data_IF_318384970894
#
_entry.id   IF_318384970894
#
_cell.length_a   1.000
_cell.length_b   1.000
_cell.length_c   1.000
_cell.angle_alpha   90.00
_cell.angle_beta   90.00
_cell.angle_gamma   90.00
#
_symmetry.space_group_name_H-M   'P 1'
#
loop_
_entity.id
_entity.type
_entity.pdbx_description
1 polymer ?
#
# COMPACT_ATOMS: atom_id res chain seq x y z
N UNK A 1 -23.95 -5.61 24.33
CA UNK A 1 -22.68 -6.53 23.39
C UNK A 1 -23.33 -7.18 22.24
N UNK A 2 -23.43 -7.01 21.48
CA UNK A 2 -23.07 -8.16 19.90
C UNK A 2 -21.80 -8.87 19.94
N UNK A 3 -22.11 -10.53 20.37
CA UNK A 3 -20.80 -11.29 19.99
C UNK A 3 -19.94 -11.11 18.66
N UNK A 4 -18.89 -10.56 18.88
CA UNK A 4 -17.87 -10.86 18.16
C UNK A 4 -17.70 -12.28 16.97
N UNK A 5 -18.74 -11.89 16.16
CA UNK A 5 -18.04 -13.05 14.69
C UNK A 5 -17.04 -13.49 15.22
N UNK A 6 -16.77 -14.71 15.54
CA UNK A 6 -15.36 -15.53 15.61
C UNK A 6 -15.16 -15.07 13.90
N UNK A 7 -13.41 -14.69 13.62
CA UNK A 7 -12.77 -14.59 12.50
C UNK A 7 -12.13 -16.51 11.85
N UNK A 8 -13.41 -16.73 10.97
CA UNK A 8 -12.77 -18.07 10.47
C UNK A 8 -11.81 -17.66 10.06
N UNK A 9 -10.75 -18.72 10.60
CA UNK A 9 -9.16 -19.13 9.94
C UNK A 9 -9.62 -19.43 8.25
N UNK A 10 -8.95 -18.72 7.73
CA UNK A 10 -8.65 -19.23 6.47
C UNK A 10 -7.66 -20.10 6.32
N UNK A 11 -7.83 -21.78 6.01
CA UNK A 11 -6.89 -22.41 5.52
C UNK A 11 -6.48 -22.48 4.24
N UNK A 12 -5.05 -22.37 4.47
CA UNK A 12 -4.74 -22.19 2.79
C UNK A 12 -4.02 -23.49 2.22
N UNK A 13 -4.54 -23.67 1.02
CA UNK A 13 -3.72 -25.41 0.19
C UNK A 13 -2.91 -25.69 0.36
N UNK A 14 -1.59 -24.35 0.62
CA UNK A 14 -0.05 -24.97 0.64
C UNK A 14 0.44 -25.24 2.29
N UNK A 15 -0.31 -24.50 3.31
CA UNK A 15 -0.18 -24.38 4.21
C UNK A 15 0.54 -26.34 4.35
N UNK A 16 1.49 -26.09 5.74
CA UNK A 16 2.09 -28.18 6.12
C UNK A 16 1.22 -28.24 6.64
N UNK A 17 0.66 -28.00 7.47
CA UNK A 17 -0.65 -28.22 8.34
C UNK A 17 -1.44 -29.18 7.62
N UNK A 18 -1.95 -28.17 6.50
CA UNK A 18 -3.27 -28.85 5.18
C UNK A 18 -2.90 -30.10 4.65
N UNK A 19 -1.95 -30.36 4.63
CA UNK A 19 -1.71 -32.09 4.04
C UNK A 19 -1.79 -33.03 5.00
N UNK A 20 -2.02 -32.59 6.79
CA UNK A 20 -1.56 -33.60 7.65
C UNK A 20 -3.00 -33.46 8.23
N UNK A 21 -3.78 -33.05 7.80
CA UNK A 21 -5.22 -32.86 8.72
C UNK A 21 -5.94 -33.98 9.30
N UNK A 22 -5.67 -35.05 8.74
CA UNK A 22 -5.94 -36.49 8.52
C UNK A 22 -5.16 -37.62 9.48
N UNK A 23 -4.15 -36.87 9.85
CA UNK A 23 -3.21 -37.56 11.16
C UNK A 23 -2.94 -36.83 12.30
N UNK A 24 -2.78 -35.55 12.21
CA UNK A 24 -3.32 -34.33 13.21
C UNK A 24 -4.33 -34.03 14.02
N UNK A 25 -4.14 -34.88 15.25
CA UNK A 25 -5.65 -34.35 16.60
C UNK A 25 -5.41 -33.08 16.32
N UNK A 26 -6.58 -32.25 15.92
CA UNK A 26 -6.91 -31.33 15.99
C UNK A 26 -6.84 -31.08 17.83
N UNK A 27 -6.04 -31.13 18.79
CA UNK A 27 -5.70 -30.29 19.80
C UNK A 27 -5.24 -29.21 19.56
N UNK A 28 -6.50 -28.38 19.74
CA UNK A 28 -6.63 -26.79 18.83
C UNK A 28 -6.45 -25.62 19.78
N UNK A 29 -6.14 -26.07 20.79
CA UNK A 29 -6.06 -25.32 22.18
C UNK A 29 -4.65 -24.88 22.40
N UNK A 30 -3.76 -24.98 21.96
CA UNK A 30 -2.22 -24.29 22.71
C UNK A 30 -1.07 -23.60 21.56
N UNK A 31 -1.26 -23.47 20.31
CA UNK A 31 -0.61 -22.49 19.17
C UNK A 31 -1.79 -21.46 19.27
N UNK A 32 -1.79 -20.54 20.43
CA UNK A 32 -2.75 -19.35 19.77
C UNK A 32 -1.75 -18.37 19.25
N UNK A 33 -1.40 -18.37 17.96
CA UNK A 33 -0.66 -18.49 16.96
C UNK A 33 0.20 -17.05 16.98
N UNK A 34 1.83 -17.15 16.37
CA UNK A 34 2.64 -16.03 15.98
C UNK A 34 1.45 -15.26 15.10
N UNK A 35 1.21 -15.79 13.78
CA UNK A 35 0.16 -15.24 12.67
C UNK A 35 -0.84 -14.25 13.28
N UNK A 36 -1.52 -15.31 14.19
CA UNK A 36 -2.59 -14.01 15.11
C UNK A 36 -1.60 -12.78 16.23
N UNK A 37 -0.98 -12.75 16.34
CA UNK A 37 -0.19 -11.99 17.13
C UNK A 37 0.15 -10.96 15.80
N UNK A 38 0.86 -11.08 14.75
CA UNK A 38 1.10 -10.33 13.71
C UNK A 38 0.26 -9.34 13.18
N UNK A 39 -1.13 -10.16 13.09
CA UNK A 39 -2.34 -9.94 12.22
C UNK A 39 -3.18 -8.80 13.11
N UNK A 40 -3.03 -8.73 14.68
CA UNK A 40 -3.02 -8.10 15.65
C UNK A 40 -1.93 -6.66 15.94
N UNK A 41 -1.13 -7.15 15.74
CA UNK A 41 0.06 -6.26 15.45
C UNK A 41 -0.18 -5.26 14.60
N UNK A 42 -0.26 -5.36 12.84
CA UNK A 42 -0.18 -4.74 11.88
C UNK A 42 -1.51 -4.45 12.03
N UNK A 43 -2.55 -4.30 12.36
CA UNK A 43 -4.17 -3.87 12.85
C UNK A 43 -3.88 -2.80 14.16
N UNK A 44 -3.33 -2.82 15.50
CA UNK A 44 -3.06 -2.06 16.12
C UNK A 44 -2.23 -1.12 15.61
N UNK A 45 -1.11 -1.10 14.61
CA UNK A 45 -0.44 -0.30 13.90
C UNK A 45 -1.53 0.87 13.03
N UNK A 46 -1.76 0.26 12.15
CA UNK A 46 -2.49 0.98 10.86
C UNK A 46 -3.69 1.72 12.06
N UNK A 47 -4.18 1.63 13.74
CA UNK A 47 -5.18 2.05 14.02
C UNK A 47 -3.98 3.42 14.83
N UNK A 48 -3.07 2.99 15.05
CA UNK A 48 -2.07 3.77 16.30
C UNK A 48 -1.72 5.38 15.00
N UNK A 49 -0.99 5.14 13.47
CA UNK A 49 -1.31 5.90 12.79
C UNK A 49 -2.38 6.39 12.37
N UNK A 50 -3.50 5.92 12.05
CA UNK A 50 -5.09 6.89 12.22
C UNK A 50 -5.33 8.15 13.16
N UNK A 51 -4.90 7.64 14.67
CA UNK A 51 -5.26 8.42 15.82
C UNK A 51 -4.31 9.36 15.79
N UNK A 52 -3.14 8.99 15.36
CA UNK A 52 -1.81 10.21 15.59
C UNK A 52 -1.96 11.32 13.70
N UNK A 53 -2.59 10.95 13.18
CA UNK A 53 -3.00 11.43 11.72
C UNK A 53 -4.14 12.55 11.82
N UNK A 54 -5.02 12.07 13.12
CA UNK A 54 -6.59 12.70 13.04
C UNK A 54 -6.03 13.47 14.10
N UNK A 55 -4.90 13.24 15.22
CA UNK A 55 -4.65 13.98 16.65
C UNK A 55 -5.10 15.61 16.32
N UNK A 56 -5.03 16.55 15.04
CA UNK A 56 -4.78 17.33 15.26
C UNK A 56 -5.68 18.08 14.10
N UNK A 57 -6.57 17.24 13.30
CA UNK A 57 -7.67 17.63 12.33
C UNK A 57 -9.10 18.40 13.14
N UNK A 58 -9.00 18.75 12.11
CA UNK A 58 -10.86 19.60 11.92
C UNK A 58 -11.58 18.79 12.31
N UNK A 59 -12.90 19.25 12.55
CA UNK A 59 -14.24 18.63 12.12
C UNK A 59 -14.17 18.28 10.57
N UNK A 60 -13.90 18.81 9.46
CA UNK A 60 -14.04 18.67 8.57
C UNK A 60 -12.75 18.18 7.93
N UNK A 61 -12.01 18.31 8.40
CA UNK A 61 -10.46 17.43 7.76
C UNK A 61 -11.13 15.94 8.29
N UNK A 62 -11.49 15.96 9.31
CA UNK A 62 -11.90 14.22 9.78
C UNK A 62 -12.61 13.42 9.18
N UNK A 63 -13.90 14.31 8.82
CA UNK A 63 -15.18 13.83 8.10
C UNK A 63 -14.20 13.39 6.78
N UNK A 64 -13.93 14.31 6.06
CA UNK A 64 -13.05 13.84 4.53
C UNK A 64 -12.21 12.65 4.65
N UNK A 65 -10.91 12.62 5.69
CA UNK A 65 -10.22 11.29 6.37
C UNK A 65 -11.18 9.98 6.29
N UNK A 66 -11.68 10.33 7.13
CA UNK A 66 -13.15 9.06 7.19
C UNK A 66 -13.88 8.48 5.75
N UNK A 67 -14.10 9.21 5.56
CA UNK A 67 -14.70 9.10 3.81
C UNK A 67 -13.42 8.28 3.07
N UNK A 68 -12.49 9.12 2.72
CA UNK A 68 -11.62 8.46 2.01
C UNK A 68 -10.72 7.32 2.50
N UNK A 69 -10.99 7.14 3.76
CA UNK A 69 -10.06 5.59 4.12
C UNK A 69 -11.36 4.15 3.83
N UNK A 70 -12.64 4.84 4.21
CA UNK A 70 -13.61 4.19 3.51
C UNK A 70 -13.92 3.60 2.81
N UNK A 71 -13.57 4.23 1.67
CA UNK A 71 -13.76 4.38 -0.39
C UNK A 71 -12.57 3.03 -0.85
N UNK A 72 -13.37 2.52 -1.50
CA UNK A 72 -12.77 1.12 -2.28
C UNK A 72 -12.98 1.44 -3.49
N UNK A 73 -12.61 0.29 -4.45
CA UNK A 73 -12.50 0.33 -5.92
C UNK A 73 -13.59 -0.50 -6.33
N UNK A 74 -13.96 -1.38 -5.08
CA UNK A 74 -15.36 -2.00 -5.72
C UNK A 74 -16.89 -2.41 -5.19
N UNK A 75 -16.52 -1.83 -3.76
CA UNK A 75 -17.76 -1.51 -2.95
C UNK A 75 -18.72 -0.64 -3.44
N UNK A 76 -19.95 -1.70 -3.75
CA UNK A 76 -21.28 -1.26 -4.82
C UNK A 76 -20.52 -0.64 -6.14
N UNK A 77 -19.47 -1.11 -6.52
CA UNK A 77 -19.33 -0.54 -7.96
C UNK A 77 -18.25 -1.77 -8.65
N UNK A 78 -18.96 -3.13 -8.51
CA UNK A 78 -17.91 -4.20 -8.59
C UNK A 78 -17.92 -4.32 -10.63
N UNK A 79 -19.08 -4.31 -10.78
CA UNK A 79 -19.44 -4.26 -12.49
C UNK A 79 -18.18 -3.02 -13.04
N UNK A 80 -18.49 -1.91 -12.89
CA UNK A 80 -17.82 -1.25 -13.42
C UNK A 80 -16.29 -1.24 -13.38
N UNK A 81 -15.74 -1.86 -12.28
CA UNK A 81 -14.10 -2.37 -11.78
C UNK A 81 -14.12 -3.59 -13.11
N UNK A 82 -14.92 -4.59 -13.40
CA UNK A 82 -14.73 -5.50 -14.03
C UNK A 82 -14.00 -4.90 -15.51
N UNK A 83 -15.48 -3.61 -15.78
CA UNK A 83 -15.77 -3.54 -17.42
C UNK A 83 -14.44 -2.30 -17.76
N UNK A 84 -13.95 -2.14 -16.72
CA UNK A 84 -12.82 -1.32 -16.30
C UNK A 84 -11.41 -2.24 -16.65
N UNK A 85 -11.36 -3.02 -15.90
CA UNK A 85 -10.08 -3.94 -16.05
C UNK A 85 -10.01 -4.90 -16.78
N UNK A 86 -11.18 -4.81 -17.80
CA UNK A 86 -11.13 -5.34 -19.34
C UNK A 86 -11.44 -7.12 -18.93
N UNK A 87 -11.99 -7.27 -18.31
CA UNK A 87 -11.72 -9.17 -17.08
C UNK A 87 -12.02 -9.81 -17.92
N UNK A 88 -13.25 -9.95 -18.81
CA UNK A 88 -13.85 -10.88 -20.18
C UNK A 88 -12.80 -10.99 -20.87
N UNK A 89 -11.80 -10.11 -20.97
CA UNK A 89 -10.72 -10.69 -22.25
C UNK A 89 -9.29 -11.17 -21.89
N UNK A 90 -9.66 -11.67 -19.86
CA UNK A 90 -8.61 -12.92 -19.70
C UNK A 90 -9.26 -13.95 -18.65
N UNK A 91 -10.47 -13.89 -18.59
CA UNK A 91 -11.55 -14.59 -17.65
C UNK A 91 -13.13 -15.15 -18.45
N UNK A 92 -12.78 -16.43 -19.01
CA UNK A 92 -13.70 -16.99 -19.05
C UNK A 92 -15.37 -16.99 -18.68
N UNK A 93 -15.25 -17.38 -17.34
CA UNK A 93 -16.06 -17.37 -16.49
C UNK A 93 -16.27 -16.16 -15.42
N UNK A 94 -17.32 -15.65 -15.11
CA UNK A 94 -17.59 -14.71 -14.53
C UNK A 94 -17.43 -14.74 -13.00
N UNK A 95 -16.54 -14.27 -12.70
CA UNK A 95 -15.63 -13.97 -11.16
C UNK A 95 -16.43 -13.77 -10.36
N UNK A 96 -16.18 -14.48 -9.13
CA UNK A 96 -16.82 -14.35 -7.56
C UNK A 96 -16.71 -13.11 -7.20
N UNK A 97 -17.56 -12.17 -5.84
CA UNK A 97 -17.25 -11.55 -5.72
C UNK A 97 -16.47 -11.39 -4.58
N UNK A 98 -16.30 -12.14 -4.16
CA UNK A 98 -14.93 -12.48 -3.70
C UNK A 98 -13.53 -12.19 -3.44
N UNK A 99 -13.41 -12.16 -5.12
CA UNK A 99 -12.72 -12.08 -5.85
C UNK A 99 -12.05 -11.08 -6.36
N UNK A 100 -13.90 -10.26 -6.29
CA UNK A 100 -13.79 -8.81 -6.86
C UNK A 100 -13.26 -8.10 -5.62
N UNK A 101 -13.70 -8.30 -4.42
CA UNK A 101 -13.03 -7.43 -3.24
C UNK A 101 -11.44 -7.58 -3.02
N UNK A 102 -11.31 -8.84 -3.31
CA UNK A 102 -9.32 -9.41 -3.31
C UNK A 102 -8.72 -8.63 -3.78
N UNK A 103 -9.37 -8.31 -5.55
CA UNK A 103 -8.99 -7.39 -6.22
C UNK A 103 -9.23 -5.88 -5.89
N UNK A 104 -9.88 -5.63 -5.68
CA UNK A 104 -10.11 -4.29 -4.96
C UNK A 104 -9.20 -3.81 -3.89
N UNK A 105 -9.09 -4.93 -2.77
CA UNK A 105 -7.64 -5.06 -2.05
C UNK A 105 -6.70 -4.71 -2.10
N UNK A 106 -6.14 -5.86 -3.32
CA UNK A 106 -4.78 -5.23 -3.41
C UNK A 106 -4.37 -4.24 -4.71
N UNK A 107 -5.58 -3.80 -5.49
CA UNK A 107 -5.27 -1.97 -5.90
C UNK A 107 -5.85 -1.14 -4.83
N UNK A 108 -5.98 -1.26 -3.72
CA UNK A 108 -5.98 -0.43 -3.06
C UNK A 108 -4.30 -0.02 -2.20
N UNK A 109 -3.75 -1.16 -1.94
CA UNK A 109 -2.36 -1.62 -1.36
C UNK A 109 -1.58 -1.21 -2.29
N UNK A 110 -1.93 -1.77 -3.52
CA UNK A 110 -0.58 -0.90 -5.06
C UNK A 110 -0.66 0.77 -5.00
N UNK A 111 -1.49 1.28 -4.85
CA UNK A 111 -1.56 2.79 -4.69
C UNK A 111 -1.40 3.17 -3.61
N UNK A 112 -1.44 2.47 -2.14
CA UNK A 112 -0.94 3.46 -1.53
C UNK A 112 0.68 2.93 -1.17
N UNK A 113 1.01 1.55 -1.75
CA UNK A 113 2.82 1.50 -1.50
C UNK A 113 3.21 2.35 -2.84
N UNK A 114 2.74 2.67 -3.60
CA UNK A 114 3.73 3.34 -4.97
C UNK A 114 3.44 5.16 -4.06
N UNK A 115 2.26 5.28 -3.36
CA UNK A 115 2.59 6.86 -2.97
C UNK A 115 3.08 6.76 -1.85
N UNK A 116 3.16 6.08 -1.24
CA UNK A 116 3.98 6.04 -0.13
C UNK A 116 5.78 5.95 -0.55
N UNK A 117 5.91 5.31 -1.55
CA UNK A 117 7.37 5.34 -2.31
C UNK A 117 7.60 6.13 -3.00
N UNK A 118 6.62 7.21 -3.48
CA UNK A 118 6.86 8.64 -4.41
C UNK A 118 6.75 10.15 -3.60
N UNK A 119 6.34 9.61 -2.35
CA UNK A 119 6.16 10.91 -1.25
C UNK A 119 7.89 10.49 -0.59
N UNK A 120 8.16 9.49 -0.78
CA UNK A 120 9.87 9.08 0.08
C UNK A 120 10.94 9.94 -1.02
N UNK A 121 10.51 9.16 -2.36
CA UNK A 121 11.33 10.20 -3.20
C UNK A 121 12.07 11.48 -3.49
N UNK A 122 9.87 12.32 -3.30
CA UNK A 122 10.21 13.60 -3.04
C UNK A 122 10.66 14.34 -2.10
N UNK A 123 10.64 13.68 -0.87
CA UNK A 123 11.25 13.82 0.16
C UNK A 123 12.95 13.82 0.00
N UNK A 124 13.31 12.91 -0.22
CA UNK A 124 14.94 12.48 -0.77
C UNK A 124 15.30 13.83 -1.69
N UNK A 125 14.36 14.28 -2.68
CA UNK A 125 14.76 15.20 -3.64
C UNK A 125 15.02 16.46 -2.72
N UNK A 126 13.78 16.26 -2.20
CA UNK A 126 13.90 18.24 -1.25
C UNK A 126 15.02 18.27 -0.71
N UNK A 127 15.53 17.23 0.09
CA UNK A 127 16.76 17.18 1.09
C UNK A 127 17.97 17.37 0.20
N UNK A 128 18.10 17.06 -1.32
CA UNK A 128 19.63 17.19 -1.91
C UNK A 128 19.35 18.62 -2.44
N UNK A 129 18.04 19.07 -2.84
CA UNK A 129 18.03 20.51 -3.60
C UNK A 129 18.32 21.39 -1.71
N UNK A 130 17.93 21.41 -1.26
CA UNK A 130 18.16 21.96 0.06
C UNK A 130 19.67 21.77 0.40
N UNK A 131 20.15 21.11 0.28
CA UNK A 131 21.42 20.82 0.61
C UNK A 131 22.61 21.51 -0.60
N UNK A 132 21.84 21.66 -1.22
CA UNK A 132 22.79 22.91 -2.70
C UNK A 132 22.80 23.89 -2.54
N UNK A 133 21.35 23.87 -2.06
CA UNK A 133 20.95 25.66 -1.86
C UNK A 133 21.57 26.31 -0.76
N UNK A 134 21.97 25.88 0.12
CA UNK A 134 22.77 26.30 1.03
C UNK A 134 24.16 26.41 0.86
N UNK A 135 24.64 25.71 -0.50
CA UNK A 135 26.20 25.82 -1.18
C UNK A 135 26.32 27.20 -2.48
N UNK A 136 25.35 26.98 -2.81
CA UNK A 136 25.14 28.07 -3.74
C UNK A 136 24.47 29.10 -3.07
N UNK A 137 24.97 30.61 -2.13
CA UNK A 137 24.26 31.82 -1.69
C UNK A 137 23.17 31.76 -2.60
N UNK A 138 22.53 31.92 -3.49
CA UNK A 138 21.38 32.01 -4.51
C UNK A 138 20.39 32.41 -3.91
N UNK A 139 19.68 33.38 -3.44
CA UNK A 139 18.32 33.86 -2.83
C UNK A 139 17.10 34.09 -4.37
N UNK A 140 17.16 32.78 -4.68
CA UNK A 140 15.86 33.18 -5.58
C UNK A 140 14.94 31.89 -6.14
N UNK A 141 13.99 31.77 -5.62
CA UNK A 141 12.42 31.11 -6.04
C UNK A 141 11.39 30.65 -5.07
N UNK A 142 10.30 31.43 -5.05
CA UNK A 142 9.74 31.91 -5.53
C UNK A 142 8.47 32.49 -5.44
N UNK A 143 7.94 33.56 -5.63
CA UNK A 143 6.30 34.63 -4.83
C UNK A 143 6.58 34.50 -3.16
N UNK A 144 6.84 35.45 -2.50
CA UNK A 144 6.55 35.95 -1.48
C UNK A 144 7.91 37.64 -1.14
N UNK A 145 7.24 38.27 -1.13
CA UNK A 145 8.16 39.78 -0.53
C UNK A 145 8.31 39.30 1.31
N UNK A 146 9.52 40.28 1.68
CA UNK A 146 9.77 39.94 2.72
C UNK A 146 8.77 39.36 4.49
N UNK A 147 7.78 40.05 3.84
CA UNK A 147 6.43 39.85 4.74
C UNK A 147 5.52 39.03 4.50
N UNK A 148 5.47 38.28 3.09
CA UNK A 148 4.88 37.40 2.43
C UNK A 148 4.52 36.17 3.51
N UNK A 149 3.16 35.61 3.75
CA UNK A 149 3.54 34.41 4.71
C UNK A 149 4.19 33.46 3.79
N UNK A 150 4.70 32.72 5.15
CA UNK A 150 5.87 31.75 4.66
C UNK A 150 5.16 30.62 3.64
N UNK A 151 5.45 30.00 2.47
CA UNK A 151 4.40 29.01 1.27
C UNK A 151 3.92 28.04 1.95
N UNK A 152 3.07 28.14 2.37
CA UNK A 152 2.32 26.95 2.84
C UNK A 152 1.52 25.60 2.01
N UNK A 153 1.60 25.98 0.75
CA UNK A 153 1.18 25.04 -0.51
C UNK A 153 2.59 24.06 -0.34
N UNK A 154 1.73 23.21 0.28
CA UNK A 154 2.83 21.39 -0.31
C UNK A 154 2.59 21.19 -1.65
N UNK A 155 3.90 21.35 -2.19
CA UNK A 155 3.65 20.91 -3.85
C UNK A 155 3.03 19.42 -3.54
N UNK A 156 2.68 18.95 -4.97
CA UNK A 156 1.86 17.55 -5.32
C UNK A 156 2.91 17.09 -5.69
N UNK A 157 2.52 15.50 -5.80
CA UNK A 157 3.63 14.33 -6.44
C UNK A 157 3.39 14.97 -7.71
N UNK A 158 4.47 14.64 -8.39
CA UNK A 158 4.81 14.57 -10.17
C UNK A 158 4.98 12.83 -10.64
N UNK A 159 4.40 13.24 -11.76
CA UNK A 159 4.98 11.76 -12.48
C UNK A 159 6.77 11.12 -12.08
N UNK A 160 7.19 11.77 -12.22
CA UNK A 160 8.76 11.93 -11.66
C UNK A 160 9.29 10.72 -10.98
N UNK A 161 8.40 11.05 -9.70
CA UNK A 161 8.59 10.80 -8.25
C UNK A 161 7.86 9.67 -7.84
N UNK A 162 6.54 9.51 -9.24
CA UNK A 162 5.61 7.78 -9.29
C UNK A 162 6.56 6.96 -10.21
N UNK A 163 7.12 7.22 -11.15
CA UNK A 163 8.40 6.31 -12.05
C UNK A 163 9.54 6.00 -11.17
N UNK A 164 9.64 6.78 -10.51
CA UNK A 164 10.87 6.78 -9.41
C UNK A 164 10.45 5.24 -8.20
N UNK A 165 9.58 5.64 -7.45
CA UNK A 165 9.16 5.04 -6.65
C UNK A 165 8.72 3.70 -7.10
N UNK A 166 7.55 3.67 -8.56
CA UNK A 166 7.95 2.60 -9.29
C UNK A 166 9.08 1.64 -9.32
N UNK A 167 10.21 2.14 -9.95
CA UNK A 167 11.53 1.77 -10.38
C UNK A 167 11.62 1.00 -8.80
N UNK A 168 11.95 1.61 -7.97
CA UNK A 168 12.54 1.41 -6.44
C UNK A 168 11.64 -0.30 -5.68
N UNK A 169 10.51 -0.39 -6.17
CA UNK A 169 9.50 -1.42 -5.88
C UNK A 169 9.98 -2.51 -6.72
N UNK A 170 9.87 -2.54 -7.87
CA UNK A 170 10.36 -3.69 -9.07
C UNK A 170 11.79 -4.03 -9.09
N UNK A 171 12.42 -3.86 -7.87
CA UNK A 171 13.63 -4.59 -7.71
C UNK A 171 13.42 -5.87 -7.46
N UNK A 172 13.73 -6.44 -8.12
CA UNK A 172 13.89 -7.98 -8.02
C UNK A 172 15.39 -8.46 -7.01
N UNK A 173 15.39 -9.39 -6.14
CA UNK A 173 16.99 -9.98 -6.01
C UNK A 173 17.61 -10.23 -7.13
N UNK A 174 18.51 -10.21 -7.04
CA UNK A 174 19.91 -10.45 -8.15
C UNK A 174 19.62 -11.95 -8.39
N UNK A 175 19.46 -12.80 -9.45
CA UNK A 175 19.76 -14.23 -9.21
C UNK A 175 21.93 -14.29 -9.01
N UNK A 176 21.98 -15.71 -8.32
CA UNK A 176 22.92 -15.96 -8.26
C UNK A 176 24.24 -16.33 -9.72
N UNK A 177 23.26 -16.41 -10.35
CA UNK A 177 24.22 -16.60 -12.07
C UNK A 177 24.75 -14.94 -12.65
N UNK A 178 25.03 -14.06 -11.38
CA UNK A 178 25.93 -12.72 -11.94
C UNK A 178 26.70 -13.06 -12.90
N UNK A 179 27.89 -13.95 -12.72
CA UNK A 179 28.42 -14.57 -13.84
C UNK A 179 28.59 -14.44 -15.28
N UNK A 180 27.27 -15.21 -15.54
CA UNK A 180 27.10 -15.15 -16.62
C UNK A 180 26.68 -14.17 -17.86
N UNK A 181 27.15 -12.87 -18.40
CA UNK A 181 26.44 -11.72 -18.63
C UNK A 181 25.85 -11.94 -19.74
N UNK A 182 24.88 -10.73 -19.91
CA UNK A 182 23.26 -11.27 -20.79
C UNK A 182 22.23 -10.06 -20.21
N UNK A 183 21.37 -9.71 -20.98
CA UNK A 183 20.21 -9.33 -20.50
C UNK A 183 19.45 -10.45 -19.80
N UNK A 184 18.79 -10.31 -18.75
CA UNK A 184 17.98 -11.25 -18.07
C UNK A 184 16.87 -10.79 -18.45
N UNK A 185 15.94 -11.52 -18.34
CA UNK A 185 14.55 -10.75 -18.35
C UNK A 185 13.79 -10.95 -16.88
N UNK A 186 13.51 -9.96 -16.83
CA UNK A 186 12.53 -9.91 -15.24
C UNK A 186 11.66 -10.19 -15.40
N UNK A 187 10.34 -10.79 -14.26
CA UNK A 187 9.04 -9.99 -14.49
C UNK A 187 8.85 -9.32 -13.44
N UNK A 188 7.42 -8.64 -13.75
CA UNK A 188 7.23 -7.62 -12.98
C UNK A 188 6.57 -7.82 -11.76
N UNK A 189 7.17 -7.47 -10.21
CA UNK A 189 6.55 -7.92 -9.42
C UNK A 189 5.60 -7.31 -9.08
N UNK A 190 4.15 -8.24 -8.54
CA UNK A 190 3.00 -6.86 -7.77
C UNK A 190 3.98 -6.13 -6.67
N UNK A 191 3.08 -4.61 -6.30
CA UNK A 191 3.70 -3.88 -5.31
C UNK A 191 2.24 -3.84 -4.71
#
# INVERSE_FOLDING_TARGET
>A
DRPAKGRKRIKLPWELINAYTDVLNEDEDEEDDEEEIEMYRDSMQRLKDADEITRRMTRDEYVHYSECRQASFTYRKGKRFRDWANMSAYVDAKPNDDLIDILGFLSFEMVRTITEAALEVKRAEAAVMASNAGNAGNPASGYGGLFAPPDTRRTPIQPEHVIEGYRRLQNAARPGWLFRGGLARTRVSLI
#
